data_IF_932792065723
#
_entry.id   IF_932792065723
#
_cell.length_a   1.000
_cell.length_b   1.000
_cell.length_c   1.000
_cell.angle_alpha   90.00
_cell.angle_beta   90.00
_cell.angle_gamma   90.00
#
_symmetry.space_group_name_H-M   'P 1'
#
loop_
_entity.id
_entity.type
_entity.pdbx_description
1 polymer ?
#
# COMPACT_ATOMS: atom_id res chain seq x y z
N UNK A 1 -12.29 -1.81 -8.49
CA UNK A 1 -11.26 -2.33 -8.89
C UNK A 1 -10.05 -1.60 -9.12
N UNK A 2 -9.58 -1.95 -7.83
CA UNK A 2 -7.89 -1.19 -7.70
C UNK A 2 -7.02 -1.10 -8.71
N UNK A 3 -6.99 0.22 -9.57
CA UNK A 3 -5.63 0.42 -10.74
C UNK A 3 -4.18 0.44 -10.21
N UNK A 4 -4.01 0.26 -8.77
CA UNK A 4 -3.02 0.33 -8.38
C UNK A 4 -2.26 -0.87 -7.75
N UNK A 5 -3.34 -2.22 -8.08
CA UNK A 5 -2.46 -3.75 -7.56
C UNK A 5 -2.50 -4.42 -8.73
N UNK A 6 -2.86 -4.11 -9.89
CA UNK A 6 -2.79 -4.66 -11.21
C UNK A 6 -1.55 -4.66 -12.17
N UNK A 7 -1.16 -5.79 -12.85
CA UNK A 7 0.04 -5.34 -13.57
C UNK A 7 -0.57 -5.86 -15.10
N UNK A 8 -0.12 -4.86 -15.71
CA UNK A 8 -0.67 -4.81 -16.61
C UNK A 8 0.37 -5.13 -17.74
N UNK A 9 0.25 -6.01 -18.89
CA UNK A 9 1.36 -6.27 -20.01
C UNK A 9 1.30 -6.42 -21.40
N UNK A 10 1.76 -5.24 -22.19
CA UNK A 10 2.20 -5.13 -23.38
C UNK A 10 2.01 -6.02 -24.36
N UNK A 11 2.69 -7.30 -24.22
CA UNK A 11 2.60 -8.18 -24.92
C UNK A 11 1.16 -8.96 -25.01
N UNK A 12 0.33 -8.81 -23.65
CA UNK A 12 -1.07 -9.24 -23.25
C UNK A 12 -1.88 -8.35 -23.76
N UNK A 13 -1.97 -7.85 -25.02
CA UNK A 13 -3.09 -6.91 -24.87
C UNK A 13 -3.36 -5.39 -24.36
N UNK A 14 -1.92 -5.15 -23.46
CA UNK A 14 -2.26 -4.25 -22.71
C UNK A 14 -3.32 -4.66 -21.38
N UNK A 15 -4.03 -6.01 -21.42
CA UNK A 15 -4.74 -6.10 -20.30
C UNK A 15 -4.11 -6.59 -18.74
N UNK A 16 -4.66 -6.66 -17.90
CA UNK A 16 -4.02 -6.94 -16.39
C UNK A 16 -4.27 -8.71 -16.55
N UNK A 17 -2.86 -9.14 -15.47
CA UNK A 17 -3.09 -10.24 -15.07
C UNK A 17 -2.65 -10.44 -13.83
N UNK A 18 -3.01 -11.75 -13.02
CA UNK A 18 -2.65 -11.99 -12.05
C UNK A 18 -1.64 -13.48 -12.18
N UNK A 19 -1.47 -14.16 -13.20
CA UNK A 19 -1.57 -15.17 -13.88
C UNK A 19 -0.05 -15.08 -14.26
N UNK A 20 0.29 -13.83 -15.00
CA UNK A 20 1.37 -14.13 -15.70
C UNK A 20 2.34 -13.58 -14.46
N UNK A 21 2.45 -12.25 -13.53
CA UNK A 21 3.47 -12.27 -12.62
C UNK A 21 3.58 -13.03 -11.67
N UNK A 22 2.46 -14.09 -11.39
CA UNK A 22 2.78 -15.38 -10.72
C UNK A 22 3.44 -16.33 -10.82
N UNK A 23 3.64 -16.80 -12.82
CA UNK A 23 4.63 -17.72 -13.33
C UNK A 23 5.75 -16.96 -13.28
N UNK A 24 5.87 -16.06 -13.58
CA UNK A 24 7.40 -15.12 -13.68
C UNK A 24 8.05 -15.96 -12.56
N UNK A 25 7.34 -15.62 -11.18
CA UNK A 25 7.90 -15.41 -9.67
C UNK A 25 8.22 -17.05 -9.85
N UNK A 26 7.60 -17.96 -9.92
CA UNK A 26 8.05 -18.87 -10.20
C UNK A 26 9.04 -20.04 -10.89
N UNK A 27 9.36 -18.91 -12.29
CA UNK A 27 9.81 -19.15 -13.16
C UNK A 27 11.47 -19.06 -12.42
N UNK A 28 11.85 -17.18 -11.71
CA UNK A 28 12.50 -16.59 -11.23
C UNK A 28 13.12 -17.76 -9.82
N UNK A 29 11.81 -18.21 -9.01
CA UNK A 29 12.61 -19.08 -7.80
C UNK A 29 13.05 -20.37 -8.74
N UNK A 30 12.77 -20.97 -9.30
CA UNK A 30 12.99 -22.20 -10.24
C UNK A 30 14.57 -21.90 -10.73
N UNK A 31 14.94 -21.04 -11.69
CA UNK A 31 16.29 -21.07 -12.06
C UNK A 31 17.21 -20.06 -11.01
N UNK A 32 16.91 -19.64 -9.98
CA UNK A 32 17.61 -19.27 -9.18
C UNK A 32 18.21 -20.05 -8.10
N UNK A 33 17.02 -21.09 -7.73
CA UNK A 33 17.08 -22.27 -6.95
C UNK A 33 16.90 -21.83 -5.62
N UNK A 34 15.99 -20.57 -4.95
CA UNK A 34 16.10 -19.92 -3.85
C UNK A 34 14.39 -20.12 -3.75
N UNK A 35 14.13 -19.73 -2.49
CA UNK A 35 13.08 -19.72 -2.12
C UNK A 35 12.39 -18.37 -1.95
N UNK A 36 11.03 -18.45 -1.73
CA UNK A 36 10.76 -17.05 -1.78
C UNK A 36 11.28 -15.99 -0.49
N UNK A 37 10.94 -16.37 0.49
CA UNK A 37 11.86 -15.49 1.92
C UNK A 37 13.41 -15.36 1.68
N UNK A 38 14.54 -15.93 1.09
CA UNK A 38 15.66 -15.84 0.57
C UNK A 38 15.16 -14.70 -1.12
N UNK A 39 14.48 -14.63 -1.76
CA UNK A 39 14.54 -14.00 -2.59
C UNK A 39 13.63 -12.22 -2.29
N UNK A 40 12.91 -12.42 -1.20
CA UNK A 40 12.46 -11.13 -0.61
C UNK A 40 13.08 -10.67 0.60
N UNK A 41 14.00 -11.72 0.98
CA UNK A 41 14.83 -10.63 2.16
C UNK A 41 15.68 -9.72 2.48
N UNK A 42 16.35 -8.98 0.87
CA UNK A 42 16.82 -7.85 0.74
C UNK A 42 15.56 -6.47 0.23
N UNK A 43 14.41 -7.25 0.56
CA UNK A 43 13.21 -5.96 0.65
C UNK A 43 12.76 -5.77 1.24
N UNK A 44 12.90 -6.75 2.31
CA UNK A 44 12.30 -6.57 3.79
C UNK A 44 13.85 -6.04 4.91
N UNK A 45 14.14 -5.71 4.24
CA UNK A 45 15.35 -5.36 4.73
C UNK A 45 15.58 -3.42 4.60
N UNK A 46 14.93 -3.07 3.63
CA UNK A 46 14.56 -1.79 3.11
C UNK A 46 13.72 -1.33 3.19
N UNK A 47 12.16 -1.91 3.12
CA UNK A 47 10.62 -1.86 2.92
C UNK A 47 10.51 -2.04 3.93
N UNK A 48 9.96 -1.31 5.04
CA UNK A 48 8.90 -1.58 6.57
C UNK A 48 7.79 -1.28 5.92
N UNK A 49 6.76 -2.41 5.68
CA UNK A 49 5.62 -2.23 5.74
C UNK A 49 3.98 -2.35 6.58
N UNK A 50 3.03 -2.08 7.06
CA UNK A 50 2.35 -2.52 7.88
C UNK A 50 1.14 -3.74 7.49
N UNK A 51 1.24 -3.72 6.49
CA UNK A 51 0.35 -4.52 5.21
C UNK A 51 -0.74 -3.16 5.61
N UNK A 52 -2.42 -4.17 4.98
CA UNK A 52 -3.34 -3.37 4.82
C UNK A 52 -4.18 -3.68 6.30
N UNK A 53 -4.56 -2.74 6.79
CA UNK A 53 -5.46 -2.06 7.98
C UNK A 53 -6.90 -1.51 7.90
N UNK A 54 -7.45 -2.60 8.05
CA UNK A 54 -8.99 -1.84 7.71
C UNK A 54 -9.75 -1.21 9.42
N UNK A 55 -9.86 -0.10 9.11
CA UNK A 55 -11.19 0.39 10.04
C UNK A 55 -12.48 1.02 9.91
N UNK A 56 -13.42 0.42 10.63
CA UNK A 56 -15.04 0.90 10.58
C UNK A 56 -14.93 2.75 10.70
N UNK A 57 -15.68 2.81 9.63
CA UNK A 57 -15.95 4.63 9.59
C UNK A 57 -17.13 4.90 9.46
N UNK A 58 -17.86 5.77 10.13
CA UNK A 58 -18.83 6.14 9.61
C UNK A 58 -19.23 6.96 8.61
N UNK A 59 -18.03 8.07 8.12
CA UNK A 59 -18.16 8.51 6.45
C UNK A 59 -16.92 8.84 6.34
N UNK A 60 -16.72 8.06 5.02
CA UNK A 60 -15.24 7.80 4.80
C UNK A 60 -14.92 9.14 3.98
N UNK A 61 -16.03 9.51 2.89
CA UNK A 61 -15.34 10.83 2.38
C UNK A 61 -14.58 12.21 3.45
N UNK A 62 -15.53 12.27 4.14
CA UNK A 62 -15.04 13.18 5.56
C UNK A 62 -13.78 13.05 5.99
N UNK A 63 -13.98 11.71 6.22
CA UNK A 63 -12.27 11.33 6.76
C UNK A 63 -11.57 11.39 6.08
N UNK A 64 -11.13 11.15 4.86
CA UNK A 64 -10.42 10.70 3.61
C UNK A 64 -10.10 12.06 3.43
N UNK A 65 -10.99 13.27 3.36
CA UNK A 65 -10.44 14.42 3.73
C UNK A 65 -9.40 15.09 4.74
N UNK A 66 -10.02 14.64 6.17
CA UNK A 66 -9.24 15.36 7.52
C UNK A 66 -7.96 14.66 7.08
N UNK A 67 -7.61 13.53 6.62
CA UNK A 67 -6.18 13.16 6.31
C UNK A 67 -5.72 13.96 5.31
N UNK A 68 -6.08 14.56 4.33
CA UNK A 68 -5.59 15.17 3.41
C UNK A 68 -5.26 16.61 3.51
N UNK A 69 -6.11 17.20 4.75
CA UNK A 69 -6.04 18.44 5.16
C UNK A 69 -5.02 18.45 6.29
N UNK A 70 -4.87 17.30 7.20
CA UNK A 70 -3.62 17.08 7.98
C UNK A 70 -2.20 17.18 7.47
N UNK A 71 -2.32 16.23 6.02
CA UNK A 71 -0.81 15.88 5.69
C UNK A 71 -1.04 17.03 4.37
N UNK A 72 -1.20 18.09 5.17
CA UNK A 72 -1.35 19.09 3.02
C UNK A 72 0.45 19.26 3.09
N UNK A 73 0.63 19.17 4.01
CA UNK A 73 2.51 19.76 3.65
C UNK A 73 3.39 18.63 2.66
N UNK A 74 2.42 17.42 2.30
CA UNK A 74 3.25 16.37 1.89
C UNK A 74 3.07 16.08 0.40
N UNK A 75 3.30 15.77 -0.50
CA UNK A 75 2.99 15.35 -2.11
C UNK A 75 1.63 14.20 -1.71
N UNK A 76 0.72 14.73 -2.42
CA UNK A 76 -0.84 13.93 -2.11
C UNK A 76 -1.45 13.18 -4.03
N UNK A 77 -1.92 12.11 -3.86
CA UNK A 77 -2.48 11.36 -4.94
C UNK A 77 -3.78 10.98 -4.47
N UNK A 78 -4.57 11.71 -5.58
CA UNK A 78 -5.88 11.28 -5.64
C UNK A 78 -6.75 10.12 -6.51
N UNK A 79 -5.74 9.44 -6.59
CA UNK A 79 -6.55 8.29 -7.93
C UNK A 79 -7.12 7.06 -7.33
N UNK A 80 -7.03 6.49 -6.04
CA UNK A 80 -7.56 5.63 -5.01
C UNK A 80 -7.66 6.32 -3.61
N UNK A 81 -8.53 6.65 -3.65
CA UNK A 81 -8.65 7.26 -1.79
C UNK A 81 -7.63 8.38 -1.74
N UNK A 82 -6.71 8.71 -1.13
CA UNK A 82 -5.45 9.52 -0.77
C UNK A 82 -4.41 8.95 -0.52
N UNK A 83 -3.22 9.14 -1.33
CA UNK A 83 -1.82 8.71 -1.33
C UNK A 83 -0.96 9.80 -0.34
N UNK A 84 -0.51 9.78 0.33
CA UNK A 84 0.32 11.04 1.00
C UNK A 84 1.89 10.40 1.34
N UNK A 85 2.98 11.56 0.76
CA UNK A 85 4.11 10.54 -0.44
C UNK A 85 4.91 11.59 0.68
N UNK A 86 6.22 11.35 1.64
CA UNK A 86 7.35 11.89 2.07
C UNK A 86 8.47 11.30 1.21
N UNK A 87 9.58 11.76 1.65
CA UNK A 87 11.24 11.35 1.24
C UNK A 87 10.86 9.54 1.53
N UNK A 88 10.82 9.52 3.20
CA UNK A 88 10.88 8.43 3.86
C UNK A 88 9.93 7.49 4.49
N UNK A 89 8.75 7.90 3.74
CA UNK A 89 7.41 6.90 4.25
C UNK A 89 6.73 7.50 3.85
N UNK A 90 5.62 6.59 3.00
CA UNK A 90 4.36 6.91 2.71
C UNK A 90 3.31 6.17 3.24
N UNK A 91 1.87 6.36 2.84
CA UNK A 91 0.96 5.57 3.07
C UNK A 91 -0.36 6.17 1.78
N UNK A 92 -1.47 5.04 1.82
CA UNK A 92 -2.53 5.24 1.07
C UNK A 92 -3.92 5.09 1.85
N UNK A 93 -4.58 5.97 1.86
CA UNK A 93 -5.79 5.53 2.20
C UNK A 93 -7.20 5.47 1.26
N UNK A 94 -7.58 4.29 1.61
CA UNK A 94 -9.09 4.23 0.60
C UNK A 94 -10.07 3.70 1.33
N UNK A 95 -11.08 4.23 0.92
CA UNK A 95 -13.01 3.45 1.32
C UNK A 95 -12.62 2.46 0.43
N UNK A 96 -13.65 1.40 1.33
CA UNK A 96 -14.60 0.51 0.43
C UNK A 96 -14.89 0.05 -0.33
N UNK A 97 -15.90 -0.61 -1.33
CA UNK A 97 -17.27 0.07 -1.97
C UNK A 97 -18.17 -0.87 -1.17
N UNK A 98 -17.70 -1.81 -0.45
CA UNK A 98 -18.90 -3.23 -0.30
C UNK A 98 -19.14 -3.03 1.19
N UNK A 99 -18.51 -2.07 2.30
CA UNK A 99 -18.16 -2.16 3.91
C UNK A 99 -17.91 -0.69 4.48
N UNK A 100 -18.50 0.09 5.45
CA UNK A 100 -17.83 1.10 5.59
C UNK A 100 -16.95 1.14 6.22
N UNK A 101 -15.58 0.91 5.79
CA UNK A 101 -14.55 0.92 6.07
C UNK A 101 -13.57 1.78 5.20
N UNK A 102 -12.25 2.16 5.71
CA UNK A 102 -10.85 2.90 5.44
C UNK A 102 -10.30 1.36 5.86
N UNK A 103 -9.66 1.51 4.63
CA UNK A 103 -7.95 0.37 4.18
C UNK A 103 -6.74 1.52 4.25
N UNK A 104 -5.87 1.06 5.12
CA UNK A 104 -4.52 2.11 5.39
C UNK A 104 -3.54 0.85 4.85
N UNK A 105 -2.85 1.75 4.18
CA UNK A 105 -1.46 0.69 3.87
C UNK A 105 0.04 1.34 3.88
N UNK A 106 0.74 1.26 4.70
CA UNK A 106 1.74 2.27 5.26
C UNK A 106 3.19 1.65 5.02
N UNK A 107 4.27 2.17 4.36
CA UNK A 107 5.30 1.95 4.18
C UNK A 107 6.27 2.99 4.38
N UNK A 108 7.40 2.57 5.24
CA UNK A 108 8.77 3.22 5.51
C UNK A 108 9.69 2.77 5.01
N UNK A 109 11.05 3.48 4.79
CA UNK A 109 12.23 3.01 4.32
C UNK A 109 13.46 3.07 5.15
N UNK A 110 12.84 3.68 6.87
CA UNK A 110 13.68 4.15 7.78
C UNK A 110 13.82 3.01 8.55
N UNK A 111 12.94 2.59 9.34
CA UNK A 111 12.81 1.00 10.63
C UNK A 111 11.77 0.65 10.56
N UNK A 112 11.80 -0.47 10.82
CA UNK A 112 10.10 -1.32 11.58
C UNK A 112 9.59 -0.43 12.91
N UNK A 113 10.45 0.56 13.40
CA UNK A 113 9.81 1.53 14.55
C UNK A 113 9.04 2.61 13.99
N UNK A 114 10.07 3.07 13.19
CA UNK A 114 9.53 4.36 12.11
C UNK A 114 8.02 4.10 11.62
N UNK A 115 8.17 2.84 10.92
CA UNK A 115 6.87 2.51 10.20
C UNK A 115 5.61 2.93 11.62
N UNK A 116 5.96 1.56 11.88
CA UNK A 116 4.90 1.06 13.74
C UNK A 116 4.49 3.09 14.23
N UNK A 117 5.17 3.69 14.30
CA UNK A 117 5.26 5.24 15.05
C UNK A 117 4.06 5.75 14.10
N UNK A 118 4.36 5.79 12.62
CA UNK A 118 3.65 6.20 12.13
C UNK A 118 2.33 5.34 11.59
N UNK A 119 2.20 4.62 11.10
CA UNK A 119 1.05 3.65 11.40
C UNK A 119 0.34 3.95 12.05
N UNK A 120 0.62 4.05 13.49
CA UNK A 120 0.17 4.31 14.79
C UNK A 120 -0.62 5.90 15.08
N UNK A 121 -0.14 6.60 14.18
CA UNK A 121 -0.58 8.26 14.12
C UNK A 121 -1.66 8.22 13.26
N UNK A 122 -1.49 7.73 11.83
CA UNK A 122 -2.55 7.45 10.66
C UNK A 122 -3.89 6.42 11.41
N UNK A 123 -3.82 5.55 12.08
CA UNK A 123 -4.43 5.05 12.77
C UNK A 123 -5.88 5.77 14.03
N UNK A 124 -4.73 6.37 14.52
CA UNK A 124 -5.33 7.30 15.70
C UNK A 124 -6.27 8.36 15.22
N UNK A 125 -5.91 9.10 13.90
CA UNK A 125 -6.75 9.74 13.08
C UNK A 125 -7.82 9.00 12.70
N UNK A 126 -7.60 8.24 11.77
CA UNK A 126 -9.04 7.34 11.16
C UNK A 126 -10.10 6.60 12.50
N UNK A 127 -9.59 6.37 13.56
CA UNK A 127 -10.29 6.00 14.75
C UNK A 127 -10.90 6.89 15.58
N UNK A 128 -10.45 8.58 15.53
CA UNK A 128 -10.54 9.76 16.35
C UNK A 128 -11.76 10.30 15.75
#
# INVERSE_FOLDING_TARGET
>A
MCIRDSYYFRDFYCADSGAIPALLVLELLSTRGQTMSELLAPYHERYFISGEINSEVDDQDAKVEEIAERYADAEQGRLDGISIDYDDWHFNVRGSNTEPLLRLNLESLVSEEHMAERRDEVLGLIQG
#
